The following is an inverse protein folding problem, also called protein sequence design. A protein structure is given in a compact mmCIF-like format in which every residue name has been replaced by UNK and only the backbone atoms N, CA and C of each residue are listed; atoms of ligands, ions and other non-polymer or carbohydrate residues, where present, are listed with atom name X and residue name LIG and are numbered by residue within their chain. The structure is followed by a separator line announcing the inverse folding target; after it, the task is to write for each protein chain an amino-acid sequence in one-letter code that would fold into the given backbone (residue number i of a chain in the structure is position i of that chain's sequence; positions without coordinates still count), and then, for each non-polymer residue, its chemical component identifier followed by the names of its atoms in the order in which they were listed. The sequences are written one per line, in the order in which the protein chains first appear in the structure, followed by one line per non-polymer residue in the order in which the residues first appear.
data_IF_857336683706
#
_entry.id   IF_857336683706
#
_cell.length_a   1.000
_cell.length_b   1.000
_cell.length_c   1.000
_cell.angle_alpha   90.00
_cell.angle_beta   90.00
_cell.angle_gamma   90.00
#
_symmetry.space_group_name_H-M   'P 1'
#
loop_
_entity.id
_entity.type
_entity.pdbx_description
1 polymer ?
#
# COMPACT_ATOMS: atom_id res chain seq x y z
N UNK A 1 17.44 18.30 25.32
CA UNK A 1 17.43 17.88 24.06
C UNK A 1 16.01 16.96 23.97
N UNK A 2 14.95 17.41 23.30
CA UNK A 2 13.47 16.95 23.12
C UNK A 2 14.27 16.46 21.22
N UNK A 3 14.12 14.63 21.14
CA UNK A 3 13.88 13.95 19.94
C UNK A 3 12.38 13.72 19.44
N UNK A 4 12.08 13.65 17.82
CA UNK A 4 11.05 13.19 17.49
C UNK A 4 11.54 12.45 16.27
N UNK A 5 10.88 11.17 16.67
CA UNK A 5 10.90 9.86 15.52
C UNK A 5 9.31 10.13 14.64
N UNK A 6 9.93 9.60 13.14
CA UNK A 6 8.29 9.63 12.56
C UNK A 6 8.59 8.78 11.51
N UNK A 7 7.84 7.80 11.09
CA UNK A 7 7.48 6.52 10.04
C UNK A 7 7.13 7.49 8.81
N UNK A 8 8.32 8.41 8.13
CA UNK A 8 8.37 8.96 7.04
C UNK A 8 7.60 8.16 5.76
N UNK A 9 6.67 8.81 4.95
CA UNK A 9 6.73 8.01 3.72
C UNK A 9 7.61 8.72 2.68
N UNK A 10 8.07 7.45 1.99
CA UNK A 10 9.32 7.48 1.41
C UNK A 10 8.84 7.27 -0.32
N UNK A 11 8.20 8.23 -0.50
CA UNK A 11 7.30 7.20 -1.97
C UNK A 11 8.66 7.32 -3.04
N UNK A 12 8.67 8.11 -3.14
CA UNK A 12 10.31 7.76 -4.33
C UNK A 12 11.44 7.01 -4.36
N UNK A 13 11.75 6.99 -3.04
CA UNK A 13 12.65 6.59 -2.47
C UNK A 13 13.33 5.13 -2.59
N UNK A 14 11.95 4.34 -1.82
CA UNK A 14 12.05 3.23 -2.17
C UNK A 14 12.49 2.30 -3.08
N UNK A 15 12.27 3.08 -4.43
CA UNK A 15 12.36 2.15 -5.37
C UNK A 15 14.08 2.86 -5.90
N UNK A 16 13.96 4.11 -5.77
CA UNK A 16 15.47 4.58 -5.99
C UNK A 16 16.93 3.74 -5.36
N UNK A 17 16.34 3.97 -4.00
CA UNK A 17 17.51 3.34 -3.35
C UNK A 17 17.79 1.45 -3.51
N UNK A 18 16.37 0.96 -3.94
CA UNK A 18 16.65 -0.06 -4.03
C UNK A 18 17.34 -1.01 -5.74
N UNK A 19 17.02 0.72 -6.79
CA UNK A 19 18.18 0.55 -7.66
C UNK A 19 19.35 0.79 -7.74
N UNK A 20 19.79 1.61 -6.43
CA UNK A 20 20.98 2.09 -6.84
C UNK A 20 21.87 1.03 -5.69
N UNK A 21 21.27 0.21 -4.99
CA UNK A 21 21.74 -0.98 -3.97
C UNK A 21 21.99 -2.08 -5.64
N UNK A 22 21.44 -2.30 -6.00
CA UNK A 22 21.30 -3.29 -7.20
C UNK A 22 22.37 -2.82 -7.69
N UNK A 23 22.51 -1.89 -8.20
CA UNK A 23 23.77 -1.35 -9.41
C UNK A 23 25.13 -1.57 -8.55
N UNK A 24 25.28 -1.48 -7.16
CA UNK A 24 26.56 -1.63 -6.22
C UNK A 24 26.85 -2.63 -5.67
N UNK A 25 25.62 -3.76 -5.84
CA UNK A 25 25.83 -5.15 -4.82
C UNK A 25 25.48 -6.28 -5.21
N UNK A 26 24.77 -6.01 -6.50
CA UNK A 26 23.56 -7.37 -7.33
C UNK A 26 22.84 -7.01 -6.84
N UNK A 27 21.97 -8.28 -7.20
CA UNK A 27 20.74 -8.60 -7.25
C UNK A 27 20.83 -9.58 -5.92
N UNK A 28 19.80 -9.15 -4.80
CA UNK A 28 19.59 -9.99 -3.83
C UNK A 28 18.73 -10.41 -3.15
N UNK A 29 18.63 -11.72 -3.32
CA UNK A 29 17.23 -12.04 -2.83
C UNK A 29 16.49 -11.95 -1.95
N UNK A 30 15.37 -11.49 -2.16
CA UNK A 30 14.55 -10.79 -0.75
C UNK A 30 14.57 -9.29 -0.36
N UNK A 31 15.67 -8.80 -0.98
CA UNK A 31 15.62 -7.78 -0.52
C UNK A 31 15.57 -6.39 -1.88
N UNK A 32 16.93 -6.80 -2.55
CA UNK A 32 16.54 -5.85 -4.09
C UNK A 32 16.18 -6.45 -5.16
N UNK A 33 15.46 -7.81 -5.57
CA UNK A 33 15.43 -8.82 -6.55
C UNK A 33 13.43 -7.93 -6.68
N UNK A 34 12.89 -7.80 -5.86
CA UNK A 34 12.02 -6.89 -5.78
C UNK A 34 11.46 -5.61 -6.70
N UNK A 35 12.68 -4.95 -6.39
CA UNK A 35 13.06 -3.61 -7.46
C UNK A 35 12.41 -2.40 -6.56
N UNK A 36 11.88 -2.66 -5.04
CA UNK A 36 11.85 -1.38 -4.23
C UNK A 36 11.89 -2.06 -3.18
N UNK A 37 12.24 -1.27 -1.88
CA UNK A 37 11.89 -1.27 -0.46
C UNK A 37 11.20 -1.17 -0.16
N UNK A 38 10.59 -2.35 1.37
CA UNK A 38 9.29 -2.24 1.85
C UNK A 38 9.52 -0.82 2.68
N UNK A 39 8.25 0.39 3.00
CA UNK A 39 8.27 1.09 3.40
C UNK A 39 8.35 1.59 4.85
N UNK A 40 9.31 2.17 5.60
CA UNK A 40 9.25 2.24 7.20
C UNK A 40 9.05 0.98 7.67
N UNK A 41 8.87 0.92 8.75
CA UNK A 41 8.45 -0.34 9.24
C UNK A 41 7.53 -1.27 9.09
N UNK A 42 6.97 -0.91 8.00
CA UNK A 42 5.62 -1.97 7.57
C UNK A 42 6.03 -3.41 7.15
N UNK A 43 4.94 -4.02 7.16
CA UNK A 43 4.95 -6.01 6.90
C UNK A 43 4.95 -5.54 5.50
N UNK A 44 6.16 -6.27 5.08
CA UNK A 44 6.24 -6.53 3.43
C UNK A 44 4.43 -6.96 2.46
N UNK A 45 4.72 -5.89 1.75
CA UNK A 45 3.14 -5.56 1.02
C UNK A 45 2.65 -7.00 0.16
N UNK A 46 3.66 -8.09 0.11
CA UNK A 46 3.44 -9.62 -0.29
C UNK A 46 3.17 -10.43 0.89
N UNK A 47 2.98 -10.03 2.23
CA UNK A 47 3.33 -11.03 2.88
C UNK A 47 1.60 -11.21 3.32
N UNK A 48 1.49 -12.70 3.12
CA UNK A 48 -0.16 -13.08 3.44
C UNK A 48 -0.18 -13.15 4.99
N UNK A 49 -0.59 -11.54 5.53
CA UNK A 49 -1.14 -12.26 7.41
C UNK A 49 -2.45 -11.38 7.40
N UNK A 50 -2.91 -11.60 8.50
CA UNK A 50 -4.29 -10.45 8.72
C UNK A 50 -3.84 -9.49 9.27
N UNK A 51 -5.28 -8.72 9.28
CA UNK A 51 -4.78 -7.05 9.49
C UNK A 51 -4.60 -7.31 11.25
N UNK A 52 -4.99 -8.03 11.60
CA UNK A 52 -4.84 -8.06 12.91
C UNK A 52 -3.41 -8.16 13.62
N UNK A 53 -2.83 -9.35 13.13
CA UNK A 53 -1.55 -9.36 13.74
C UNK A 53 -0.15 -8.25 12.72
N UNK A 54 -0.58 -8.51 11.51
CA UNK A 54 -0.15 -7.40 11.11
C UNK A 54 0.09 -5.78 12.00
N UNK A 55 -1.05 -5.44 12.32
CA UNK A 55 -1.29 -4.09 13.51
C UNK A 55 -0.31 -4.41 15.07
N UNK A 56 -0.72 -6.12 15.45
CA UNK A 56 0.29 -6.04 16.33
C UNK A 56 1.91 -5.87 16.26
N UNK A 57 2.41 -6.44 14.99
CA UNK A 57 3.12 -5.88 14.61
C UNK A 57 4.02 -4.75 14.44
N UNK A 58 2.98 -3.94 13.78
CA UNK A 58 3.65 -2.07 13.86
C UNK A 58 2.96 -1.57 14.74
N UNK A 59 2.40 -1.76 15.72
CA UNK A 59 2.17 -1.20 17.08
C UNK A 59 3.08 -0.75 18.11
N UNK A 60 4.26 -1.46 18.20
CA UNK A 60 5.56 -1.00 19.14
C UNK A 60 5.77 -0.13 18.30
N UNK A 61 6.29 -0.29 16.91
CA UNK A 61 7.24 0.64 16.21
C UNK A 61 5.92 2.55 16.04
N UNK A 62 4.54 2.50 16.09
CA UNK A 62 3.95 3.32 16.73
C UNK A 62 3.92 4.23 17.81
N UNK A 63 4.23 2.86 18.58
CA UNK A 63 4.62 3.76 20.14
C UNK A 63 6.08 4.36 20.19
N UNK A 64 6.93 3.96 19.43
CA UNK A 64 8.63 4.76 19.57
C UNK A 64 8.32 6.03 18.41
N UNK A 65 7.33 6.14 17.56
CA UNK A 65 7.33 7.02 16.44
C UNK A 65 6.35 8.71 16.76
N UNK A 66 7.22 8.90 18.22
CA UNK A 66 6.70 10.52 19.25
C UNK A 66 6.36 11.11 17.24
N UNK A 67 6.96 11.40 16.34
CA UNK A 67 6.70 12.18 15.74
C UNK A 67 5.22 12.00 14.74
N UNK A 68 4.90 10.63 14.78
CA UNK A 68 3.60 10.67 13.78
C UNK A 68 3.92 9.64 13.31
N UNK A 69 3.07 8.52 12.91
CA UNK A 69 3.05 7.36 12.02
C UNK A 69 1.53 6.64 11.01
N UNK A 70 1.68 6.22 10.62
CA UNK A 70 0.34 5.60 10.20
C UNK A 70 1.02 4.20 9.35
N UNK A 71 -0.66 3.29 10.58
CA UNK A 71 -0.23 1.82 9.89
C UNK A 71 -1.48 1.97 8.37
N UNK A 72 -1.34 0.99 7.75
CA UNK A 72 -2.45 0.77 6.50
C UNK A 72 -2.83 -0.85 6.66
N UNK A 73 -3.76 -1.25 6.35
CA UNK A 73 -4.37 -2.16 5.56
C UNK A 73 -5.16 -2.62 4.29
N UNK A 74 -4.40 -3.38 3.59
CA UNK A 74 -5.75 -3.80 2.28
C UNK A 74 -6.42 -4.21 2.57
N UNK A 75 -7.38 -4.18 2.80
CA UNK A 75 -9.34 -4.55 3.04
C UNK A 75 -10.07 -4.86 1.21
N UNK A 76 -10.47 -5.91 1.27
CA UNK A 76 -11.88 -6.05 0.20
C UNK A 76 -12.91 -4.98 0.17
N UNK A 77 -13.83 -4.85 -0.36
CA UNK A 77 -14.65 -4.08 -0.34
C UNK A 77 -15.70 -4.66 0.82
N UNK A 78 -16.09 -4.13 2.05
CA UNK A 78 -16.70 -4.84 3.24
C UNK A 78 -18.05 -4.23 3.01
N UNK A 79 -18.87 -3.51 2.38
CA UNK A 79 -20.08 -3.39 2.54
C UNK A 79 -21.15 -4.02 3.01
N UNK A 80 -20.72 -5.58 3.10
CA UNK A 80 -21.83 -6.16 3.42
C UNK A 80 -21.08 -7.03 4.75
N UNK A 81 -20.19 -7.00 5.41
CA UNK A 81 -19.41 -7.20 6.46
C UNK A 81 -19.23 -6.03 7.35
N UNK A 82 -20.04 -5.28 7.82
CA UNK A 82 -19.81 -4.04 8.85
C UNK A 82 -19.32 -4.87 10.28
N UNK A 83 -19.85 -6.27 10.62
CA UNK A 83 -19.60 -6.38 11.80
C UNK A 83 -17.98 -6.85 11.91
N UNK A 84 -17.21 -7.41 10.48
CA UNK A 84 -15.67 -7.46 10.70
C UNK A 84 -14.88 -5.80 10.89
N UNK A 85 -15.77 -4.69 10.03
CA UNK A 85 -14.87 -3.66 10.02
C UNK A 85 -15.34 -3.25 11.81
N UNK A 86 -16.43 -3.12 12.25
CA UNK A 86 -16.42 -2.90 13.47
C UNK A 86 -15.37 -3.67 14.56
N UNK A 87 -14.85 -4.99 14.40
CA UNK A 87 -14.00 -5.55 15.28
C UNK A 87 -12.59 -4.83 14.60
N UNK A 88 -12.27 -4.80 13.69
CA UNK A 88 -11.07 -3.98 13.34
C UNK A 88 -10.65 -3.13 13.37
N UNK A 89 -12.17 -1.94 14.00
CA UNK A 89 -11.59 -0.25 14.53
C UNK A 89 -11.78 -0.52 16.03
N UNK A 90 -12.21 -1.46 16.28
CA UNK A 90 -12.33 -1.93 18.33
C UNK A 90 -10.77 -2.23 18.25
N UNK A 91 -10.19 -3.10 17.43
CA UNK A 91 -9.02 -3.14 17.57
C UNK A 91 -7.72 -2.42 17.77
N UNK A 92 -8.09 -1.54 16.44
CA UNK A 92 -7.30 0.04 16.15
C UNK A 92 -7.25 0.80 17.57
N UNK A 93 -8.51 1.71 17.91
CA UNK A 93 -8.89 2.24 18.93
C UNK A 93 -8.07 1.81 19.76
N UNK A 94 -8.14 0.31 20.74
CA UNK A 94 -7.25 -0.31 21.76
C UNK A 94 -5.23 -0.74 21.53
N UNK A 95 -4.85 -0.57 19.83
CA UNK A 95 -3.81 -0.94 19.77
C UNK A 95 -2.43 0.16 19.22
N UNK A 96 -3.66 0.95 18.24
CA UNK A 96 -2.84 1.57 16.88
C UNK A 96 -2.78 2.95 16.92
N UNK A 97 -2.32 4.11 17.16
CA UNK A 97 -2.57 5.53 17.51
C UNK A 97 -3.07 5.78 16.08
N UNK A 98 -2.94 5.26 15.20
CA UNK A 98 -3.32 6.12 13.83
C UNK A 98 -3.41 4.96 12.63
N UNK A 99 -4.48 4.15 12.30
CA UNK A 99 -4.79 3.48 10.66
C UNK A 99 -5.72 3.73 9.91
N UNK A 100 -5.36 3.16 9.04
CA UNK A 100 -6.26 3.87 7.58
C UNK A 100 -6.25 2.40 6.59
N UNK A 101 -7.90 2.18 6.18
CA UNK A 101 -7.94 1.07 5.56
C UNK A 101 -7.60 1.50 4.18
N UNK A 102 -6.96 0.70 3.44
CA UNK A 102 -7.49 0.90 1.86
C UNK A 102 -8.04 -0.38 1.11
N UNK A 103 -8.71 0.63 0.52
CA UNK A 103 -10.06 0.01 -0.35
C UNK A 103 -10.02 0.59 -1.92
N UNK A 104 -9.51 -0.86 -3.20
CA UNK A 104 -10.00 -0.24 -4.12
C UNK A 104 -11.10 0.02 -4.80
N UNK A 105 -11.09 1.48 -5.28
CA UNK A 105 -12.62 2.04 -5.53
C UNK A 105 -12.20 3.02 -7.05
N UNK A 106 -11.92 2.11 -7.65
CA UNK A 106 -11.76 2.68 -9.26
C UNK A 106 -12.74 2.94 -10.67
N UNK A 107 -13.04 3.88 -11.41
CA UNK A 107 -13.95 4.20 -12.21
C UNK A 107 -13.07 4.19 -13.65
N UNK A 108 -13.46 3.35 -14.86
CA UNK A 108 -13.56 3.38 -16.05
C UNK A 108 -14.69 4.42 -16.49
N UNK A 109 -14.14 5.14 -17.44
CA UNK A 109 -14.85 6.29 -18.11
C UNK A 109 -15.26 5.81 -19.56
N UNK A 110 -14.81 4.59 -20.14
CA UNK A 110 -14.77 4.04 -21.11
C UNK A 110 -16.00 3.29 -21.44
N UNK A 111 -16.25 2.58 -20.24
CA UNK A 111 -17.23 1.01 -19.77
C UNK A 111 -17.78 1.68 -18.89
N UNK A 112 -17.84 2.61 -17.56
CA UNK A 112 -18.82 2.87 -16.91
C UNK A 112 -18.44 1.71 -15.63
N UNK A 113 -17.42 0.99 -15.63
CA UNK A 113 -16.91 -0.09 -14.59
C UNK A 113 -16.36 0.70 -13.26
N UNK A 114 -17.18 0.02 -12.34
CA UNK A 114 -16.90 0.98 -10.73
C UNK A 114 -16.16 -0.98 -10.33
N UNK A 115 -14.96 -0.63 -9.45
CA UNK A 115 -14.38 -1.69 -8.49
C UNK A 115 -12.86 -1.40 -9.03
N UNK A 116 -11.83 -2.50 -8.89
CA UNK A 116 -10.79 -2.17 -9.20
C UNK A 116 -10.05 -2.84 -10.33
N UNK A 117 -9.38 -1.12 -11.02
CA UNK A 117 -8.60 -1.22 -11.85
C UNK A 117 -7.57 -1.75 -12.04
N UNK A 118 -7.09 -3.38 -12.97
CA UNK A 118 -6.03 -3.90 -12.64
C UNK A 118 -4.39 -3.42 -12.79
N UNK A 119 -3.25 -3.76 -12.39
CA UNK A 119 -1.99 -3.29 -13.40
C UNK A 119 -1.39 -5.05 -14.07
N UNK A 120 -1.65 -4.73 -15.64
CA UNK A 120 -1.62 -6.34 -15.91
C UNK A 120 0.17 -6.52 -15.65
N UNK A 121 0.54 -7.46 -16.33
CA UNK A 121 1.89 -8.42 -17.10
C UNK A 121 2.69 -7.22 -17.56
N UNK A 122 2.82 -6.35 -18.33
CA UNK A 122 3.34 -5.05 -18.35
C UNK A 122 3.57 -4.08 -17.65
N UNK A 123 2.92 -4.05 -16.49
CA UNK A 123 2.69 -3.13 -15.45
C UNK A 123 2.22 -2.19 -15.80
N UNK A 124 0.73 -2.27 -16.56
CA UNK A 124 0.38 -1.16 -17.11
C UNK A 124 -0.98 -1.19 -16.53
N UNK A 125 -1.71 0.19 -15.96
CA UNK A 125 -2.96 -0.41 -15.84
C UNK A 125 -3.61 -0.70 -16.65
N UNK A 126 -5.06 -1.07 -16.65
CA UNK A 126 -6.05 -1.67 -17.30
C UNK A 126 -6.91 -2.38 -16.83
N UNK A 127 -8.50 -1.11 -17.74
CA UNK A 127 -9.57 -1.83 -17.30
C UNK A 127 -10.05 -3.37 -17.65
N UNK A 128 -10.29 -4.08 -15.76
CA UNK A 128 -10.60 -5.74 -16.29
C UNK A 128 -11.73 -5.91 -17.42
N UNK A 129 -12.44 -5.02 -17.60
CA UNK A 129 -13.79 -4.99 -18.00
C UNK A 129 -13.74 -4.63 -19.93
N UNK A 130 -13.19 -3.58 -20.05
CA UNK A 130 -13.33 -3.06 -21.28
C UNK A 130 -11.90 -3.10 -22.75
N UNK A 131 -10.61 -3.41 -21.33
CA UNK A 131 -9.45 -3.74 -21.74
C UNK A 131 -8.53 -2.25 -21.68
N UNK A 132 -9.39 -0.95 -21.61
CA UNK A 132 -8.92 0.36 -21.80
C UNK A 132 -7.63 0.61 -20.66
N UNK A 133 -6.63 1.05 -21.54
CA UNK A 133 -5.45 1.67 -21.06
C UNK A 133 -5.50 3.10 -20.84
N UNK A 134 -6.40 3.84 -21.57
CA UNK A 134 -5.79 5.23 -21.47
C UNK A 134 -6.34 5.48 -20.40
N UNK A 135 -5.31 5.91 -19.61
CA UNK A 135 -5.08 7.24 -18.08
C UNK A 135 -6.00 8.40 -17.74
N UNK A 136 -6.33 8.64 -18.87
CA UNK A 136 -6.92 9.96 -18.93
C UNK A 136 -8.70 9.59 -19.01
N UNK A 137 -8.54 8.34 -18.59
CA UNK A 137 -10.29 7.43 -18.69
C UNK A 137 -10.56 6.74 -17.80
N UNK A 138 -9.59 6.82 -16.86
CA UNK A 138 -9.72 6.02 -15.84
C UNK A 138 -9.49 6.91 -14.36
N UNK A 139 -10.08 6.69 -13.18
CA UNK A 139 -9.90 7.49 -12.10
C UNK A 139 -9.58 5.81 -11.19
N UNK A 140 -8.18 6.21 -10.70
CA UNK A 140 -7.41 5.18 -9.55
C UNK A 140 -7.20 5.59 -9.10
N UNK A 141 -7.60 5.21 -7.31
CA UNK A 141 -7.01 5.82 -6.43
C UNK A 141 -6.36 4.83 -5.20
N UNK A 142 -5.04 4.87 -4.81
CA UNK A 142 -4.62 4.04 -3.88
C UNK A 142 -3.80 4.97 -2.80
N UNK A 143 -3.92 4.29 -1.55
CA UNK A 143 -3.14 4.81 -0.10
C UNK A 143 -1.73 4.22 -0.30
N UNK A 144 -0.47 5.55 -0.30
CA UNK A 144 0.46 5.38 -0.61
C UNK A 144 1.09 6.27 0.73
N UNK A 145 1.96 5.55 0.90
CA UNK A 145 2.85 5.96 2.66
C UNK A 145 2.37 7.40 2.75
N UNK A 146 1.20 7.54 3.99
CA UNK A 146 0.92 8.94 4.15
C UNK A 146 -0.26 9.76 3.82
N UNK A 147 -0.48 9.43 2.29
CA UNK A 147 -1.21 10.20 1.47
C UNK A 147 -2.09 9.52 0.72
N UNK A 148 -3.64 9.63 0.06
CA UNK A 148 -4.12 9.34 -1.01
C UNK A 148 -3.54 9.86 -2.02
N UNK A 149 -3.23 9.09 -2.93
CA UNK A 149 -2.31 9.51 -4.58
C UNK A 149 -3.79 9.40 -5.49
N UNK A 150 -4.23 10.00 -6.12
CA UNK A 150 -4.96 9.51 -7.29
C UNK A 150 -3.89 9.40 -8.45
N UNK A 151 -4.34 8.76 -9.33
CA UNK A 151 -3.94 8.62 -11.04
C UNK A 151 -2.61 7.24 -11.26
N UNK A 152 -1.91 8.33 -11.55
CA UNK A 152 -0.36 6.99 -11.66
C UNK A 152 0.78 7.40 -11.51
N UNK A 153 1.59 5.98 -10.71
CA UNK A 153 3.05 6.28 -9.97
C UNK A 153 3.79 5.93 -11.11
N UNK A 154 4.93 6.46 -9.87
CA UNK A 154 6.34 5.95 -11.10
C UNK A 154 6.42 4.19 -11.05
N UNK A 155 7.43 3.74 -12.07
CA UNK A 155 7.62 2.36 -11.99
C UNK A 155 7.59 1.36 -10.78
N UNK A 156 8.26 2.03 -9.63
CA UNK A 156 8.20 1.13 -9.09
C UNK A 156 7.63 0.92 -7.74
N UNK A 157 6.68 2.36 -7.86
CA UNK A 157 5.45 2.31 -6.48
C UNK A 157 4.40 1.46 -7.69
N UNK A 158 4.06 1.36 -8.58
CA UNK A 158 3.47 0.50 -9.59
C UNK A 158 3.64 -0.99 -9.26
N UNK A 159 5.03 -1.42 -9.50
CA UNK A 159 4.98 -2.52 -8.70
C UNK A 159 4.93 -3.10 -7.68
N UNK A 160 4.85 -1.83 -6.96
CA UNK A 160 4.35 -2.34 -5.19
C UNK A 160 3.39 -2.32 -4.91
N UNK A 161 2.33 -1.38 -6.02
CA UNK A 161 1.02 -1.52 -5.73
C UNK A 161 0.18 -2.80 -6.81
N UNK A 162 1.06 -3.29 -7.48
CA UNK A 162 0.77 -4.73 -7.99
C UNK A 162 1.04 -5.87 -7.14
N UNK A 163 1.94 -5.75 -6.49
CA UNK A 163 2.41 -6.85 -4.89
C UNK A 163 1.38 -6.67 -3.79
N UNK A 164 1.04 -6.05 -3.80
CA UNK A 164 0.07 -5.58 -2.76
C UNK A 164 -1.04 -7.23 -2.32
N UNK A 165 -1.16 -7.46 -1.20
CA UNK A 165 -2.03 -9.08 -1.00
C UNK A 165 -3.09 -8.17 0.25
N UNK A 166 -4.52 -8.75 0.03
CA UNK A 166 -5.10 -8.58 0.98
C UNK A 166 -4.79 -9.11 2.39
N UNK A 167 -5.11 -8.29 3.43
CA UNK A 167 -5.22 -8.49 4.78
C UNK A 167 -6.31 -8.97 5.76
N UNK A 168 -6.77 -10.57 5.29
CA UNK A 168 -7.85 -11.19 5.74
C UNK A 168 -7.61 -12.30 6.56
#
# INVERSE_FOLDING_TARGET
MAFSIYGTPAESLTHRFCSIDKKRFGEIKDITDKGYYTNSYHVDVREHISVFDKFKFEQEFQKLSTGGCISYAEIPNMNNNVEAIEQMIRFIYDNIQYAEFNTKSDYCHVCGFDGEIIINDYNEWECPQCHNKDKQKMNVTRRTCGYLGENFWNEGRTKEIKARVLHI
#
